data_IF_958485422128
#
_entry.id   IF_958485422128
#
_cell.length_a   1.000
_cell.length_b   1.000
_cell.length_c   1.000
_cell.angle_alpha   90.00
_cell.angle_beta   90.00
_cell.angle_gamma   90.00
#
_symmetry.space_group_name_H-M   'P 1'
#
loop_
_entity.id
_entity.type
_entity.pdbx_description
1 polymer ?
#
# COMPACT_ATOMS: atom_id res chain seq x y z
N UNK A 1 9.37 23.29 20.21
CA UNK A 1 9.94 23.56 18.97
C UNK A 1 8.71 22.82 18.05
N UNK A 2 8.32 23.22 17.27
CA UNK A 2 7.11 22.93 15.80
C UNK A 2 7.75 21.56 15.13
N UNK A 3 7.42 20.57 14.55
CA UNK A 3 7.79 18.97 13.95
C UNK A 3 7.55 19.71 12.54
N UNK A 4 8.44 19.09 11.85
CA UNK A 4 7.84 19.10 10.22
C UNK A 4 6.81 18.49 10.06
N UNK A 5 6.05 19.01 8.85
CA UNK A 5 4.85 18.61 8.76
C UNK A 5 4.78 17.66 7.45
N UNK A 6 3.99 16.32 8.42
CA UNK A 6 3.80 15.77 6.86
C UNK A 6 3.97 15.32 5.63
N UNK A 7 4.09 14.70 4.91
CA UNK A 7 4.31 14.65 3.51
C UNK A 7 2.88 14.72 3.16
N UNK A 8 2.67 15.84 2.01
CA UNK A 8 1.13 15.91 1.59
C UNK A 8 0.32 16.70 2.71
N UNK A 9 0.87 17.71 3.47
CA UNK A 9 0.17 17.83 4.76
C UNK A 9 -0.55 17.87 6.30
N UNK A 10 -0.40 16.49 6.22
CA UNK A 10 -1.54 15.75 7.20
C UNK A 10 -0.75 13.97 7.30
N UNK A 11 -0.36 13.46 8.04
CA UNK A 11 -0.50 12.26 8.52
C UNK A 11 -1.49 11.39 8.67
N UNK A 12 -1.65 10.53 7.37
CA UNK A 12 -2.77 9.59 6.92
C UNK A 12 -2.63 8.48 7.69
N UNK A 13 -3.39 7.97 8.43
CA UNK A 13 -2.94 6.39 8.77
C UNK A 13 -4.19 5.82 9.03
N UNK A 14 -4.07 4.39 8.30
CA UNK A 14 -5.45 3.60 7.84
C UNK A 14 -5.19 2.27 8.26
N UNK A 15 -5.02 2.15 9.64
CA UNK A 15 -5.05 1.11 10.52
C UNK A 15 -6.65 1.59 11.74
N UNK A 16 -7.37 0.77 11.56
CA UNK A 16 -8.99 0.80 12.14
C UNK A 16 -8.73 0.56 13.26
N UNK A 17 -9.72 1.73 14.09
CA UNK A 17 -9.47 1.42 15.72
C UNK A 17 -10.51 0.01 16.04
N UNK A 18 -10.14 -0.45 17.66
CA UNK A 18 -10.05 -1.94 17.81
C UNK A 18 -12.11 -2.39 17.14
N UNK A 19 -12.77 -1.38 17.70
CA UNK A 19 -14.14 -1.82 17.27
C UNK A 19 -14.68 -2.50 16.01
N UNK A 20 -14.18 -1.01 15.24
CA UNK A 20 -14.55 -0.93 13.73
C UNK A 20 -13.39 -2.10 12.95
N UNK A 21 -12.54 -2.44 13.70
CA UNK A 21 -11.55 -3.48 13.17
C UNK A 21 -12.45 -5.20 13.00
N UNK A 22 -12.58 -5.02 14.49
CA UNK A 22 -13.39 -6.45 14.74
C UNK A 22 -14.82 -6.51 14.06
N UNK A 23 -15.20 -5.11 13.57
CA UNK A 23 -16.92 -5.20 12.75
C UNK A 23 -16.25 -5.86 11.51
N UNK A 24 -15.01 -4.78 10.71
CA UNK A 24 -14.72 -5.16 9.12
C UNK A 24 -14.41 -6.93 9.26
N UNK A 25 -13.63 -7.79 10.37
CA UNK A 25 -13.52 -9.34 9.98
C UNK A 25 -14.22 -9.86 9.90
N UNK A 26 -15.88 -9.91 10.84
CA UNK A 26 -17.23 -9.88 10.46
C UNK A 26 -17.14 -10.11 9.28
N UNK A 27 -17.35 -9.23 8.73
CA UNK A 27 -17.47 -9.36 7.46
C UNK A 27 -16.82 -9.79 6.15
N UNK A 28 -15.19 -9.46 6.67
CA UNK A 28 -14.70 -10.39 5.56
C UNK A 28 -14.32 -11.79 5.02
N UNK A 29 -14.96 -12.46 5.43
CA UNK A 29 -15.45 -13.84 5.62
C UNK A 29 -16.16 -14.13 4.78
N UNK A 30 -17.52 -12.94 4.02
CA UNK A 30 -17.49 -13.71 2.45
C UNK A 30 -16.82 -12.38 1.83
N UNK A 31 -15.93 -11.77 1.41
CA UNK A 31 -15.57 -10.74 0.67
C UNK A 31 -14.40 -11.85 -0.51
N UNK A 32 -14.24 -11.27 -1.89
CA UNK A 32 -13.45 -12.12 -2.81
C UNK A 32 -11.74 -12.04 -2.06
N UNK A 33 -10.78 -12.77 -2.21
CA UNK A 33 -9.73 -12.44 -1.06
C UNK A 33 -8.48 -12.51 -1.78
N UNK A 34 -7.36 -11.45 -1.67
CA UNK A 34 -6.23 -11.43 -2.56
C UNK A 34 -5.33 -11.63 -1.48
N UNK A 35 -4.56 -12.68 -2.18
CA UNK A 35 -3.04 -13.32 -0.82
C UNK A 35 -2.42 -12.52 -1.16
N UNK A 36 -1.67 -11.35 -0.70
CA UNK A 36 -0.62 -10.24 -0.54
C UNK A 36 0.44 -10.90 -0.78
N UNK A 37 1.43 -10.89 -1.64
CA UNK A 37 3.41 -10.92 -1.47
C UNK A 37 3.53 -10.77 -0.27
N UNK A 38 4.74 -10.75 0.00
CA UNK A 38 5.47 -10.01 1.02
C UNK A 38 5.74 -8.62 0.75
N UNK A 39 6.10 -8.32 -0.33
CA UNK A 39 6.20 -6.66 -0.27
C UNK A 39 5.00 -5.75 -0.87
N UNK A 40 3.84 -6.23 -0.99
CA UNK A 40 2.78 -5.44 -0.88
C UNK A 40 2.11 -5.06 0.77
N UNK A 41 2.32 -6.56 1.42
CA UNK A 41 2.35 -6.69 2.74
C UNK A 41 2.77 -5.67 3.80
N UNK A 42 4.30 -5.26 2.78
CA UNK A 42 5.23 -4.37 3.70
C UNK A 42 4.39 -3.10 3.53
N UNK A 43 4.04 -2.54 2.22
CA UNK A 43 3.52 -1.46 1.60
C UNK A 43 2.32 -1.36 2.34
N UNK A 44 1.54 -2.05 2.53
CA UNK A 44 0.23 -2.20 3.56
C UNK A 44 0.65 -1.79 4.58
N UNK A 45 1.72 -2.38 5.57
CA UNK A 45 1.81 -1.30 6.47
C UNK A 45 2.33 -0.52 6.66
N UNK A 46 3.05 0.29 5.60
CA UNK A 46 3.84 1.27 5.48
C UNK A 46 2.62 2.71 5.37
N UNK A 47 1.54 1.87 4.34
CA UNK A 47 0.54 2.74 4.23
C UNK A 47 -0.77 2.95 5.33
N UNK A 48 -1.02 1.89 6.76
CA UNK A 48 -1.29 1.30 7.69
C UNK A 48 -0.72 2.54 8.32
N UNK A 49 0.21 2.56 8.89
CA UNK A 49 0.85 3.75 9.98
C UNK A 49 1.12 5.06 9.61
N UNK A 50 0.96 5.49 7.84
CA UNK A 50 0.92 6.61 7.81
C UNK A 50 2.72 7.09 7.10
N UNK A 51 3.42 5.74 7.44
CA UNK A 51 4.75 6.03 6.72
C UNK A 51 4.58 6.62 5.50
N UNK A 52 3.66 5.87 4.68
CA UNK A 52 3.17 6.48 3.25
C UNK A 52 2.43 7.36 3.10
N UNK A 53 2.22 8.64 3.92
CA UNK A 53 1.40 10.10 3.77
C UNK A 53 2.20 10.48 2.34
N UNK A 54 1.00 10.97 1.62
CA UNK A 54 -0.52 11.12 1.30
C UNK A 54 -1.40 10.07 1.21
N UNK A 55 -0.75 8.38 0.98
CA UNK A 55 -1.21 7.52 0.04
C UNK A 55 -2.43 7.11 1.45
N UNK A 56 -3.84 6.22 0.68
CA UNK A 56 -4.96 6.13 1.51
C UNK A 56 -4.80 4.91 1.40
N UNK A 57 -3.96 4.26 0.28
CA UNK A 57 -4.31 2.64 0.12
C UNK A 57 -3.22 2.59 -1.62
N UNK A 58 -3.71 1.73 -2.26
CA UNK A 58 -2.68 0.97 -3.59
C UNK A 58 -3.45 2.23 -4.16
N UNK A 59 -2.22 2.79 -5.52
CA UNK A 59 -3.00 3.68 -6.24
C UNK A 59 -3.81 3.47 -7.54
N UNK A 60 -4.39 4.40 -7.88
CA UNK A 60 -4.93 4.26 -9.19
C UNK A 60 -4.28 4.82 -10.08
N UNK A 61 -4.83 4.58 -11.35
CA UNK A 61 -4.25 4.53 -12.83
C UNK A 61 -3.17 5.97 -13.02
N UNK A 62 -4.17 6.85 -12.66
CA UNK A 62 -3.32 8.59 -13.25
C UNK A 62 -1.92 8.60 -11.85
N UNK A 63 -2.21 8.16 -10.52
CA UNK A 63 -0.95 8.54 -10.11
C UNK A 63 -0.24 7.08 -10.13
N UNK A 64 -0.13 6.04 -10.54
CA UNK A 64 0.51 5.14 -10.95
C UNK A 64 1.59 5.38 -12.06
N UNK A 65 1.02 6.43 -13.53
CA UNK A 65 1.51 6.69 -14.45
C UNK A 65 1.83 7.88 -14.20
N UNK A 66 1.73 9.10 -13.41
CA UNK A 66 2.44 10.10 -12.78
C UNK A 66 3.48 9.72 -12.54
N UNK A 67 3.56 9.01 -11.22
CA UNK A 67 4.85 8.54 -10.39
C UNK A 67 6.02 7.75 -11.38
N UNK A 68 5.62 6.67 -12.50
CA UNK A 68 6.33 6.66 -13.19
C UNK A 68 6.96 7.90 -14.49
N UNK A 69 6.03 8.30 -14.80
CA UNK A 69 6.86 9.95 -15.77
C UNK A 69 7.51 10.99 -14.92
N UNK A 70 6.86 11.47 -14.27
CA UNK A 70 7.18 12.48 -13.61
C UNK A 70 7.28 12.86 -12.14
N UNK A 71 7.63 11.30 -11.50
CA UNK A 71 7.71 11.07 -9.66
C UNK A 71 6.73 12.24 -9.23
N UNK A 72 5.62 11.93 -9.52
CA UNK A 72 4.66 12.73 -8.62
C UNK A 72 3.07 11.95 -8.97
N UNK A 73 2.78 12.43 -7.90
CA UNK A 73 1.09 11.56 -7.52
C UNK A 73 0.09 13.02 -8.70
N UNK A 74 -0.92 12.39 -9.19
CA UNK A 74 -2.16 13.28 -9.69
C UNK A 74 -2.19 14.54 -9.49
N UNK A 75 -2.04 14.63 -7.99
CA UNK A 75 -2.62 15.35 -7.10
C UNK A 75 -1.11 16.70 -7.17
N UNK A 76 0.04 16.29 -7.83
CA UNK A 76 1.35 16.85 -8.48
C UNK A 76 2.29 16.88 -6.90
N UNK A 77 2.30 15.85 -5.77
CA UNK A 77 3.00 15.62 -4.30
C UNK A 77 3.87 14.92 -5.04
N UNK A 78 5.39 15.26 -5.17
CA UNK A 78 6.63 14.32 -5.55
C UNK A 78 5.89 12.79 -4.52
N UNK A 79 6.09 11.82 -5.51
CA UNK A 79 6.64 10.70 -5.20
C UNK A 79 7.06 9.37 -5.87
N UNK A 80 8.36 8.73 -5.68
CA UNK A 80 8.91 8.26 -6.64
C UNK A 80 8.70 6.70 -7.10
N UNK A 81 8.02 6.08 -6.34
CA UNK A 81 7.78 4.91 -6.61
C UNK A 81 6.45 4.22 -6.60
N UNK A 82 6.03 3.87 -7.39
CA UNK A 82 4.70 3.86 -7.35
C UNK A 82 4.62 2.25 -6.15
N UNK A 83 3.44 2.38 -5.74
CA UNK A 83 2.56 1.71 -4.77
C UNK A 83 1.65 1.20 -5.30
N UNK A 84 1.78 -0.02 -5.96
CA UNK A 84 0.44 -0.80 -6.32
C UNK A 84 0.19 -2.04 -5.68
N UNK A 85 -1.11 -2.82 -6.01
CA UNK A 85 -1.88 -4.29 -5.47
C UNK A 85 -1.90 -4.87 -6.85
N UNK A 86 -0.96 -6.17 -7.48
CA UNK A 86 -1.28 -6.69 -8.29
C UNK A 86 -1.33 -8.10 -8.29
N UNK A 87 -2.68 -8.66 -8.34
CA UNK A 87 -2.11 -9.80 -7.68
C UNK A 87 -2.19 -10.83 -9.03
N UNK A 88 -2.55 -12.16 -9.26
CA UNK A 88 -2.64 -13.47 -9.93
C UNK A 88 -3.50 -13.04 -10.88
N UNK A 89 -3.41 -13.25 -12.32
CA UNK A 89 -4.56 -12.87 -13.05
C UNK A 89 -6.03 -13.69 -13.10
N UNK A 90 -6.02 -14.60 -12.47
CA UNK A 90 -7.40 -15.61 -12.48
C UNK A 90 -8.04 -14.58 -11.26
N UNK A 91 -7.35 -14.09 -9.96
CA UNK A 91 -8.09 -13.24 -9.24
C UNK A 91 -8.10 -12.16 -9.56
N UNK A 92 -7.31 -11.46 -10.28
CA UNK A 92 -7.91 -9.75 -10.90
C UNK A 92 -9.30 -10.22 -12.20
N UNK A 93 -9.54 -11.00 -12.21
CA UNK A 93 -10.18 -11.14 -13.73
C UNK A 93 -11.52 -11.15 -12.62
N UNK A 94 -11.82 -11.94 -11.59
CA UNK A 94 -12.69 -11.69 -10.54
C UNK A 94 -13.08 -10.87 -10.02
N UNK A 95 -12.64 -9.68 -9.91
CA UNK A 95 -12.24 -8.32 -9.09
C UNK A 95 -13.42 -7.31 -9.75
N UNK A 96 -13.85 -6.94 -9.47
CA UNK A 96 -14.57 -5.45 -10.39
C UNK A 96 -13.95 -4.27 -9.91
N UNK A 97 -14.11 -2.89 -10.08
CA UNK A 97 -13.95 -1.94 -9.64
C UNK A 97 -15.97 -1.64 -8.78
N UNK A 98 -15.77 -0.76 -8.02
CA UNK A 98 -17.03 -1.00 -6.71
C UNK A 98 -16.75 -2.41 -5.60
N UNK A 99 -16.61 -3.15 -6.01
CA UNK A 99 -16.38 -4.27 -4.44
C UNK A 99 -15.37 -4.03 -3.37
N UNK A 100 -15.62 -4.75 -2.53
CA UNK A 100 -15.03 -4.78 -1.49
C UNK A 100 -13.87 -5.91 -1.51
N UNK A 101 -12.51 -6.26 -1.39
CA UNK A 101 -12.06 -7.39 -1.11
C UNK A 101 -10.83 -7.52 -0.12
N UNK A 102 -10.74 -8.90 0.53
CA UNK A 102 -10.05 -8.99 2.09
C UNK A 102 -8.80 -9.39 1.08
N UNK A 103 -8.24 -8.40 1.94
CA UNK A 103 -6.38 -8.58 2.07
C UNK A 103 -6.09 -9.93 2.58
N UNK A 104 -5.53 -10.69 2.55
CA UNK A 104 -4.44 -11.47 3.47
C UNK A 104 -3.04 -11.66 3.05
N UNK A 105 -1.90 -12.23 4.01
CA UNK A 105 -0.77 -12.49 4.09
C UNK A 105 -0.42 -13.74 3.32
N UNK A 106 0.39 -13.81 3.16
CA UNK A 106 1.27 -15.58 2.60
C UNK A 106 0.46 -16.41 3.57
N UNK A 107 0.35 -16.18 5.11
CA UNK A 107 -0.31 -17.49 6.13
C UNK A 107 -1.68 -17.61 5.99
N UNK A 108 -2.37 -16.47 5.07
CA UNK A 108 -3.58 -16.76 5.01
C UNK A 108 -4.62 -15.72 6.29
N UNK A 109 -3.82 -14.68 6.76
CA UNK A 109 -4.34 -13.94 8.30
C UNK A 109 -4.95 -12.77 7.87
N UNK A 110 -6.02 -12.78 7.51
CA UNK A 110 -6.58 -10.99 7.24
C UNK A 110 -5.74 -10.02 7.75
N UNK A 111 -5.63 -9.00 6.89
CA UNK A 111 -4.67 -7.68 6.97
C UNK A 111 -5.64 -6.28 7.02
N UNK A 112 -6.60 -6.42 5.88
CA UNK A 112 -7.31 -5.22 5.47
C UNK A 112 -8.36 -5.42 4.82
N UNK A 113 -9.37 -4.65 4.79
CA UNK A 113 -10.40 -4.72 3.42
C UNK A 113 -9.90 -3.68 2.99
N UNK A 114 -10.48 -3.83 1.64
CA UNK A 114 -9.68 -2.82 0.04
C UNK A 114 -10.91 -2.27 -0.48
N UNK A 115 -11.57 -0.97 -0.95
CA UNK A 115 -12.98 -1.10 -1.42
C UNK A 115 -12.02 -0.48 -3.02
N UNK A 116 -12.08 -1.55 -4.27
CA UNK A 116 -11.18 -1.33 -5.14
C UNK A 116 -12.05 -0.16 -6.07
N UNK A 117 -11.43 1.00 -6.28
CA UNK A 117 -11.80 2.25 -7.13
C UNK A 117 -11.14 1.96 -8.58
N UNK A 118 -10.80 1.25 -8.78
CA UNK A 118 -10.12 1.11 -10.07
C UNK A 118 -9.58 -0.17 -10.61
N UNK A 119 -10.14 -0.78 -11.53
CA UNK A 119 -8.66 -1.77 -12.33
C UNK A 119 -8.39 -1.82 -13.79
N UNK A 120 -7.02 -1.88 -13.65
CA UNK A 120 -5.89 -1.09 -14.88
C UNK A 120 -5.40 -2.07 -15.20
N UNK A 121 -4.43 -1.70 -16.39
CA UNK A 121 -3.32 -2.88 -17.16
C UNK A 121 -2.10 -2.08 -16.24
N UNK A 122 -1.38 -3.21 -15.53
CA UNK A 122 0.15 -2.72 -15.32
C UNK A 122 1.16 -2.45 -16.32
N UNK A 123 1.11 -1.24 -16.33
CA UNK A 123 1.98 -0.71 -17.59
C UNK A 123 3.38 -1.33 -17.61
N UNK A 124 3.86 -1.98 -17.08
CA UNK A 124 5.26 -2.81 -16.60
C UNK A 124 6.55 -1.90 -17.63
N UNK A 125 6.22 -1.76 -19.23
CA UNK A 125 6.89 -1.30 -20.22
C UNK A 125 6.91 -0.15 -20.02
N UNK A 126 5.64 0.57 -19.40
CA UNK A 126 5.92 1.95 -18.34
C UNK A 126 6.94 2.04 -17.06
N UNK A 127 6.60 1.42 -16.41
CA UNK A 127 7.24 1.62 -14.93
C UNK A 127 8.57 0.86 -15.01
N UNK A 128 9.03 -0.12 -15.11
CA UNK A 128 10.58 -0.69 -15.13
C UNK A 128 11.79 0.36 -15.78
N UNK A 129 11.61 0.72 -17.06
CA UNK A 129 12.63 1.47 -17.82
C UNK A 129 12.58 3.12 -16.84
N UNK A 130 11.45 3.68 -16.40
CA UNK A 130 11.40 4.80 -15.50
C UNK A 130 11.90 4.92 -14.25
N UNK A 131 11.27 3.72 -13.82
CA UNK A 131 11.66 3.54 -12.10
C UNK A 131 12.84 3.02 -11.74
N UNK A 132 13.29 2.58 -12.59
CA UNK A 132 14.98 1.61 -12.01
C UNK A 132 15.47 1.98 -12.80
N UNK A 133 15.56 2.89 -14.17
CA UNK A 133 16.63 3.29 -15.17
C UNK A 133 17.04 1.68 -16.03
N UNK A 134 16.53 0.66 -16.07
CA UNK A 134 17.50 -0.43 -15.94
C UNK A 134 16.30 -1.30 -16.55
N UNK A 135 16.50 -2.11 -18.00
CA UNK A 135 15.48 -3.64 -17.97
C UNK A 135 16.13 -4.74 -17.68
N UNK A 136 17.19 -4.84 -16.78
CA UNK A 136 18.08 -6.01 -16.46
C UNK A 136 17.45 -6.68 -15.48
N UNK A 137 17.10 -7.90 -15.60
CA UNK A 137 16.25 -8.57 -14.93
C UNK A 137 17.08 -8.89 -13.34
N UNK A 138 18.43 -9.09 -13.92
CA UNK A 138 18.98 -9.01 -12.72
C UNK A 138 18.81 -7.97 -11.57
N UNK A 139 18.12 -6.75 -12.13
CA UNK A 139 17.53 -5.97 -11.12
C UNK A 139 16.58 -6.46 -9.79
N UNK A 140 16.73 -6.39 -8.76
CA UNK A 140 15.36 -7.02 -7.80
C UNK A 140 14.51 -6.37 -8.36
N UNK A 141 14.58 -4.70 -8.06
CA UNK A 141 13.08 -4.33 -8.43
C UNK A 141 12.68 -4.62 -9.97
N UNK A 142 13.44 -5.20 -11.03
CA UNK A 142 13.05 -5.33 -12.74
C UNK A 142 12.21 -6.56 -12.13
N UNK A 143 12.97 -7.67 -11.66
CA UNK A 143 12.15 -8.95 -11.39
C UNK A 143 10.99 -9.20 -10.58
N UNK A 144 10.92 -8.14 -9.53
CA UNK A 144 9.58 -8.05 -8.42
C UNK A 144 8.47 -7.11 -9.91
N UNK A 145 8.33 -6.31 -10.69
CA UNK A 145 7.58 -6.15 -11.61
C UNK A 145 6.94 -6.87 -12.62
N UNK A 146 8.65 -7.52 -13.56
CA UNK A 146 7.82 -8.44 -14.04
C UNK A 146 7.32 -9.60 -13.62
N UNK A 147 7.70 -10.41 -12.19
CA UNK A 147 6.51 -11.42 -11.33
C UNK A 147 5.45 -11.03 -11.16
N UNK A 148 4.82 -9.83 -11.18
CA UNK A 148 3.25 -9.14 -10.60
C UNK A 148 2.51 -9.50 -11.48
N UNK A 149 0.84 -9.59 -11.48
CA UNK A 149 -0.35 -9.63 -11.82
C UNK A 149 -0.18 -8.72 -13.45
N UNK A 150 -1.00 -8.90 -14.34
CA UNK A 150 -0.98 -7.98 -15.92
C UNK A 150 -1.98 -6.85 -15.19
N UNK A 151 -2.92 -6.73 -13.83
CA UNK A 151 -3.87 -5.59 -13.76
C UNK A 151 -3.28 -5.06 -12.24
N UNK A 152 -3.28 -4.28 -11.82
CA UNK A 152 -3.44 -3.68 -10.93
C UNK A 152 -5.04 -3.11 -10.25
N UNK A 153 -5.08 -3.37 -8.95
CA UNK A 153 -6.25 -2.53 -8.22
C UNK A 153 -5.99 -1.65 -7.19
N UNK A 154 -6.49 -0.60 -7.70
CA UNK A 154 -6.63 0.75 -6.94
C UNK A 154 -7.30 0.99 -5.89
N UNK A 155 -6.88 2.00 -4.63
CA UNK A 155 -8.07 1.68 -3.85
C UNK A 155 -7.76 2.33 -2.52
N UNK A 156 -8.79 2.98 -1.85
CA UNK A 156 -8.29 2.80 -0.32
C UNK A 156 -8.46 1.66 0.53
N UNK A 157 -7.53 1.15 1.12
CA UNK A 157 -7.56 0.23 2.43
C UNK A 157 -8.20 0.84 4.08
N UNK A 158 -8.80 -0.28 4.40
CA UNK A 158 -9.24 -0.73 6.01
C UNK A 158 -8.07 -1.47 6.82
N UNK A 159 -7.35 -1.16 7.29
CA UNK A 159 -6.83 -1.75 7.97
C UNK A 159 -6.94 -2.65 9.24
N UNK A 160 -6.74 -3.64 9.57
CA UNK A 160 -7.43 -4.29 10.60
C UNK A 160 -6.37 -4.88 11.64
N UNK A 161 -5.32 -5.64 11.02
CA UNK A 161 -4.34 -5.60 11.49
C UNK A 161 -2.85 -5.44 10.45
N UNK A 162 -2.23 -4.59 11.27
CA UNK A 162 -1.35 -4.24 10.15
C UNK A 162 0.11 -4.65 10.58
N UNK A 163 0.11 -5.63 11.86
CA UNK A 163 1.30 -5.93 12.57
C UNK A 163 1.55 -7.81 12.45
N UNK A 164 2.49 -7.73 11.18
CA UNK A 164 3.04 -8.49 10.95
C UNK A 164 4.12 -9.06 12.62
N UNK A 165 3.70 -10.08 13.20
CA UNK A 165 4.63 -9.99 14.41
C UNK A 165 5.73 -9.83 14.07
N UNK A 166 6.56 -8.60 14.50
CA UNK A 166 7.65 -8.33 13.98
C UNK A 166 9.32 -8.88 14.67
N UNK A 167 10.25 -9.28 14.31
CA UNK A 167 11.15 -9.07 15.05
C UNK A 167 11.43 -7.95 15.42
N UNK A 168 11.47 -8.07 16.58
CA UNK A 168 11.97 -6.69 18.02
C UNK A 168 10.89 -5.61 17.71
N UNK A 169 9.62 -5.92 17.91
CA UNK A 169 8.75 -4.91 18.16
C UNK A 169 8.95 -3.56 18.97
N UNK A 170 9.48 -3.62 20.08
CA UNK A 170 10.22 -2.15 20.72
C UNK A 170 11.21 -1.33 19.70
N UNK A 171 12.00 -2.11 18.49
CA UNK A 171 12.66 -0.76 17.86
C UNK A 171 12.03 -0.37 16.26
N UNK A 172 9.93 -0.69 16.14
CA UNK A 172 9.33 -0.52 15.27
C UNK A 172 8.09 0.66 15.79
N UNK A 173 8.67 1.68 15.64
CA UNK A 173 8.00 3.06 16.26
C UNK A 173 7.52 3.33 15.09
N UNK A 174 6.04 3.47 14.80
CA UNK A 174 5.07 4.50 13.67
C UNK A 174 5.35 5.66 13.76
N UNK A 175 5.21 6.49 12.58
CA UNK A 175 5.43 7.56 12.86
C UNK A 175 5.01 8.94 13.74
N UNK A 176 3.45 8.47 13.84
CA UNK A 176 3.13 8.79 15.07
C UNK A 176 3.89 8.67 16.51
N UNK A 177 4.17 7.55 16.55
CA UNK A 177 4.95 7.36 17.96
C UNK A 177 5.92 8.11 18.20
N UNK A 178 7.26 8.14 16.87
CA UNK A 178 8.00 8.63 16.79
C UNK A 178 8.14 10.11 16.76
N UNK A 179 6.96 10.57 16.17
CA UNK A 179 6.80 12.40 16.66
C UNK A 179 6.36 12.75 17.97
N UNK A 180 5.32 11.71 18.80
CA UNK A 180 5.39 11.96 19.96
C UNK A 180 6.60 11.78 20.94
N UNK A 181 7.67 10.79 20.60
CA UNK A 181 9.03 10.74 21.30
C UNK A 181 9.89 12.18 21.18
N UNK A 182 10.15 12.48 19.78
CA UNK A 182 10.61 14.21 19.19
C UNK A 182 10.17 14.67 20.41
N UNK A 183 8.79 15.36 20.61
CA UNK A 183 8.31 16.01 21.69
C UNK A 183 8.33 15.83 22.55
N UNK A 184 8.60 14.38 23.38
CA UNK A 184 8.69 14.85 24.65
C UNK A 184 10.07 15.06 25.20
N UNK A 185 10.97 14.27 24.22
CA UNK A 185 12.76 14.65 24.23
C UNK A 185 13.24 15.93 24.08
N UNK A 186 12.07 17.09 23.24
CA UNK A 186 12.08 18.32 23.02
C UNK A 186 13.51 18.57 22.06
N UNK A 187 13.37 17.81 21.16
CA UNK A 187 14.12 17.39 19.80
C UNK A 187 13.25 18.23 18.73
#
# INVERSE_FOLDING_TARGET
>A
MSLITPHGGKLVNRQLDPNTAKAAEGAAGSLPAVTLSSREACDLEMIAIGAFSPLEGFMGQADFTGVCKDMRLASGTVWPIPVVLSPANDVAEEINPGQQIALKDGKGRLMAVMTVKEKYRHDKALEIPNVYRTEDEKHPGVAIVKSQGDWCLGGPVDVINANYEPEFPDFRLPPAKTREAFVAKGW
#
